data_IF_690746672262
#
_entry.id   IF_690746672262
#
_cell.length_a   1.000
_cell.length_b   1.000
_cell.length_c   1.000
_cell.angle_alpha   90.00
_cell.angle_beta   90.00
_cell.angle_gamma   90.00
#
_symmetry.space_group_name_H-M   'P 1'
#
loop_
_entity.id
_entity.type
_entity.pdbx_description
1 polymer ?
#
# COMPACT_ATOMS: atom_id res chain seq x y z
N UNK A 1 12.01 -23.98 -5.07
CA UNK A 1 11.59 -22.47 -4.72
C UNK A 1 10.86 -21.84 -5.37
N UNK A 2 10.20 -20.88 -4.59
CA UNK A 2 9.30 -20.41 -5.06
C UNK A 2 9.53 -19.03 -6.24
N UNK A 3 10.93 -18.55 -6.60
CA UNK A 3 11.70 -18.29 -7.38
C UNK A 3 11.80 -19.15 -8.68
N UNK A 4 11.32 -20.26 -8.81
CA UNK A 4 11.99 -21.07 -10.11
C UNK A 4 10.49 -20.95 -10.50
N UNK A 5 9.05 -20.17 -10.21
CA UNK A 5 7.79 -20.81 -10.71
C UNK A 5 7.52 -19.54 -11.36
N UNK A 6 8.04 -18.55 -11.16
CA UNK A 6 7.42 -16.86 -11.63
C UNK A 6 7.81 -16.35 -12.87
N UNK A 7 8.88 -16.80 -13.20
CA UNK A 7 9.35 -15.90 -14.61
C UNK A 7 8.41 -16.75 -15.86
N UNK A 8 7.89 -17.61 -15.89
CA UNK A 8 6.54 -18.13 -16.48
C UNK A 8 5.71 -17.22 -16.67
N UNK A 9 5.26 -17.40 -15.29
CA UNK A 9 3.90 -16.81 -15.04
C UNK A 9 3.83 -15.16 -15.61
N UNK A 10 5.09 -14.54 -15.16
CA UNK A 10 5.28 -13.16 -15.30
C UNK A 10 5.58 -12.46 -16.75
N UNK A 11 6.16 -13.54 -17.44
CA UNK A 11 6.57 -13.23 -18.97
C UNK A 11 5.13 -13.33 -19.87
N UNK A 12 4.39 -14.75 -18.84
CA UNK A 12 3.16 -15.12 -19.70
C UNK A 12 2.30 -13.57 -19.77
N UNK A 13 1.98 -12.86 -18.31
CA UNK A 13 1.04 -11.95 -17.64
C UNK A 13 1.68 -10.39 -18.97
N UNK A 14 2.91 -10.33 -19.04
CA UNK A 14 3.65 -9.54 -20.01
C UNK A 14 3.15 -9.50 -21.15
N UNK A 15 3.09 -10.41 -21.79
CA UNK A 15 3.43 -10.81 -23.04
C UNK A 15 1.33 -10.56 -23.59
N UNK A 16 0.52 -10.96 -22.44
CA UNK A 16 -0.43 -10.44 -22.39
C UNK A 16 -0.76 -9.08 -22.40
N UNK A 17 -0.42 -8.42 -20.98
CA UNK A 17 -0.55 -7.23 -21.07
C UNK A 17 -0.30 -6.42 -22.40
N UNK A 18 0.84 -6.68 -22.77
CA UNK A 18 1.34 -5.95 -24.34
C UNK A 18 0.58 -6.28 -25.73
N UNK A 19 0.43 -7.69 -25.31
CA UNK A 19 -0.09 -8.05 -26.87
C UNK A 19 -1.58 -8.65 -27.04
N UNK A 20 -2.26 -8.58 -26.15
CA UNK A 20 -3.57 -9.17 -25.29
C UNK A 20 -4.68 -8.22 -26.42
N UNK A 21 -5.81 -9.15 -26.57
CA UNK A 21 -7.20 -8.81 -27.20
C UNK A 21 -8.03 -8.10 -26.26
N UNK A 22 -8.32 -8.19 -25.22
CA UNK A 22 -9.29 -7.29 -24.05
C UNK A 22 -8.22 -6.64 -23.33
N UNK A 23 -9.30 -5.32 -23.59
CA UNK A 23 -8.44 -4.13 -22.53
C UNK A 23 -8.44 -4.29 -21.39
N UNK A 24 -9.85 -5.25 -20.86
CA UNK A 24 -9.55 -5.12 -19.48
C UNK A 24 -8.53 -6.13 -18.82
N UNK A 25 -8.60 -7.09 -19.46
CA UNK A 25 -7.44 -7.87 -19.05
C UNK A 25 -6.28 -7.62 -19.44
N UNK A 26 -5.88 -7.04 -20.16
CA UNK A 26 -4.39 -6.46 -20.35
C UNK A 26 -4.55 -5.55 -19.72
N UNK A 27 -5.27 -4.52 -18.85
CA UNK A 27 -5.18 -3.62 -17.55
C UNK A 27 -5.09 -4.46 -16.91
N UNK A 28 -5.50 -5.36 -16.41
CA UNK A 28 -5.44 -6.45 -14.81
C UNK A 28 -4.27 -6.88 -14.84
N UNK A 29 -3.67 -7.28 -16.34
CA UNK A 29 -2.13 -7.78 -16.40
C UNK A 29 -0.85 -6.63 -15.95
N UNK A 30 -1.08 -5.61 -16.62
CA UNK A 30 -0.68 -4.26 -15.93
C UNK A 30 -0.49 -4.18 -14.56
N UNK A 31 -1.54 -3.99 -14.17
CA UNK A 31 -2.04 -3.91 -13.04
C UNK A 31 -1.51 -4.58 -11.67
N UNK A 32 -1.57 -6.04 -12.14
CA UNK A 32 -0.52 -6.69 -11.26
C UNK A 32 0.83 -7.15 -11.36
N UNK A 33 1.58 -6.97 -12.59
CA UNK A 33 2.70 -6.80 -12.87
C UNK A 33 3.44 -5.14 -11.98
N UNK A 34 2.69 -4.36 -12.51
CA UNK A 34 3.14 -3.07 -11.58
C UNK A 34 3.07 -3.55 -10.13
N UNK A 35 1.99 -4.19 -9.31
CA UNK A 35 2.40 -4.28 -7.66
C UNK A 35 3.56 -5.62 -7.37
N UNK A 36 3.88 -6.40 -8.80
CA UNK A 36 4.75 -7.86 -8.50
C UNK A 36 6.31 -7.10 -8.47
N UNK A 37 6.30 -6.12 -9.56
CA UNK A 37 7.32 -5.45 -9.64
C UNK A 37 7.78 -4.45 -8.69
N UNK A 38 7.02 -3.59 -7.87
CA UNK A 38 7.09 -2.98 -6.74
C UNK A 38 7.50 -3.79 -5.44
N UNK A 39 7.01 -4.44 -5.09
CA UNK A 39 7.57 -5.93 -4.52
C UNK A 39 9.10 -6.22 -4.57
N UNK A 40 9.81 -6.69 -5.75
CA UNK A 40 11.08 -6.77 -6.00
C UNK A 40 11.06 -6.01 -6.01
N UNK A 41 11.68 -4.18 -5.72
CA UNK A 41 11.97 -3.33 -6.23
C UNK A 41 12.35 -3.22 -7.96
N UNK A 42 11.76 -3.92 -8.43
CA UNK A 42 12.20 -3.89 -10.44
C UNK A 42 11.49 -2.03 -10.65
N UNK A 43 11.87 -1.34 -10.46
CA UNK A 43 11.48 0.09 -10.64
C UNK A 43 11.49 0.61 -11.79
N UNK A 44 11.30 -0.19 -13.06
CA UNK A 44 11.76 -0.02 -14.17
C UNK A 44 10.29 -0.51 -14.64
N UNK A 45 10.15 -1.64 -14.63
CA UNK A 45 8.93 -2.39 -14.85
C UNK A 45 8.20 -2.27 -14.21
N UNK A 46 7.60 -1.67 -12.98
CA UNK A 46 7.06 -1.05 -12.42
C UNK A 46 6.41 0.32 -13.08
N UNK A 47 7.40 1.32 -13.28
CA UNK A 47 6.95 2.58 -13.90
C UNK A 47 5.88 2.45 -15.38
N UNK A 48 6.75 1.52 -15.92
CA UNK A 48 6.12 1.13 -17.70
C UNK A 48 4.56 0.43 -17.38
N UNK A 49 4.38 -0.62 -16.47
CA UNK A 49 2.94 -1.29 -16.04
C UNK A 49 2.42 -0.64 -15.89
N UNK A 50 2.37 0.82 -14.72
CA UNK A 50 1.61 1.91 -14.76
C UNK A 50 1.02 2.47 -16.07
N UNK A 51 2.20 3.07 -16.70
CA UNK A 51 1.84 3.82 -18.05
C UNK A 51 1.19 2.97 -19.05
N UNK A 52 1.31 1.45 -18.86
CA UNK A 52 0.32 0.83 -19.75
C UNK A 52 -1.17 1.01 -18.98
N UNK A 53 -1.15 1.14 -17.87
CA UNK A 53 -2.66 0.96 -17.18
C UNK A 53 -2.85 2.43 -17.50
N UNK A 54 -2.54 3.63 -16.92
CA UNK A 54 -3.15 4.74 -17.27
C UNK A 54 -3.25 4.74 -18.47
N UNK A 55 -2.60 4.49 -19.74
CA UNK A 55 -3.36 4.49 -21.51
C UNK A 55 -4.19 3.24 -21.65
N UNK A 56 -4.50 2.43 -21.00
CA UNK A 56 -5.61 1.61 -20.79
C UNK A 56 -7.25 2.33 -20.65
N UNK A 57 -6.88 2.63 -19.24
CA UNK A 57 -8.35 3.02 -18.30
C UNK A 57 -7.72 4.58 -17.79
N UNK A 58 -7.68 5.48 -18.26
CA UNK A 58 -7.10 6.66 -17.80
C UNK A 58 -7.72 7.06 -16.48
N UNK A 59 -9.19 7.11 -16.46
CA UNK A 59 -9.97 7.51 -15.30
C UNK A 59 -10.13 6.40 -14.09
N UNK A 60 -9.39 5.31 -14.33
CA UNK A 60 -9.65 4.58 -13.23
C UNK A 60 -8.40 4.88 -11.80
N UNK A 61 -9.48 5.30 -11.23
CA UNK A 61 -8.67 5.34 -9.77
C UNK A 61 -7.74 4.24 -8.81
N UNK A 62 -8.11 3.41 -9.04
CA UNK A 62 -7.40 2.32 -8.46
C UNK A 62 -6.14 2.07 -9.20
N UNK A 63 -5.61 2.09 -10.12
CA UNK A 63 -4.08 2.26 -10.64
C UNK A 63 -3.31 3.41 -10.21
N UNK A 64 -4.28 4.32 -10.16
CA UNK A 64 -3.24 5.41 -9.09
C UNK A 64 -2.85 5.10 -7.65
N UNK A 65 -3.83 4.57 -6.92
CA UNK A 65 -3.68 4.20 -5.94
C UNK A 65 -2.94 3.32 -5.47
N UNK A 66 -3.07 2.53 -6.56
CA UNK A 66 -1.85 1.02 -6.17
C UNK A 66 -0.33 1.53 -6.38
N UNK A 67 -0.37 2.01 -7.72
CA UNK A 67 1.00 3.07 -8.03
C UNK A 67 1.81 3.88 -7.10
N UNK A 68 0.85 4.49 -6.09
CA UNK A 68 1.25 5.31 -4.78
C UNK A 68 1.38 4.54 -4.02
N UNK A 69 1.14 3.42 -3.57
CA UNK A 69 1.17 2.36 -2.16
C UNK A 69 2.55 1.66 -3.38
N UNK A 70 3.16 1.43 -3.95
CA UNK A 70 4.52 0.79 -4.90
C UNK A 70 5.45 1.85 -4.37
N UNK A 71 5.00 3.05 -4.64
CA UNK A 71 5.96 3.81 -4.52
C UNK A 71 6.34 4.27 -2.93
N UNK A 72 4.89 4.55 -2.54
CA UNK A 72 5.87 5.04 -0.83
C UNK A 72 7.22 3.48 -0.08
N UNK A 73 6.62 2.08 -0.97
CA UNK A 73 7.44 1.10 -0.61
C UNK A 73 8.76 1.35 -1.40
N UNK A 74 8.71 1.84 -2.25
CA UNK A 74 10.27 2.34 -2.94
C UNK A 74 11.06 3.35 -2.63
N UNK A 75 10.34 4.22 -0.87
CA UNK A 75 10.75 5.37 -1.28
C UNK A 75 10.76 6.56 -1.91
N UNK A 76 9.87 6.54 -2.75
CA UNK A 76 9.57 7.51 -3.95
C UNK A 76 8.37 8.75 -3.82
N UNK A 77 8.30 9.18 -2.39
CA UNK A 77 7.32 9.61 -2.20
C UNK A 77 6.61 10.76 -2.57
N UNK A 78 7.49 11.79 -3.10
CA UNK A 78 7.23 12.50 -4.32
C UNK A 78 5.83 12.14 -4.96
N UNK A 79 6.77 11.15 -6.36
CA UNK A 79 5.78 10.48 -7.12
C UNK A 79 4.78 9.93 -6.36
N UNK A 80 4.32 9.12 -4.83
CA UNK A 80 3.47 8.95 -4.61
C UNK A 80 2.85 10.26 -4.22
N UNK A 81 2.94 11.14 -3.54
CA UNK A 81 1.90 12.20 -3.55
C UNK A 81 0.80 12.41 -4.73
N UNK A 82 1.94 12.40 -5.74
CA UNK A 82 1.30 13.03 -7.24
C UNK A 82 0.40 12.08 -7.58
N UNK A 83 0.68 10.64 -7.63
CA UNK A 83 0.05 9.35 -7.53
C UNK A 83 -1.56 9.57 -7.27
N UNK A 84 -1.28 10.15 -5.27
CA UNK A 84 -2.87 9.94 -4.72
C UNK A 84 -3.68 10.98 -5.09
N UNK A 85 -2.78 12.32 -5.45
CA UNK A 85 -3.59 13.34 -5.46
C UNK A 85 -4.17 13.27 -6.98
N UNK A 86 -3.78 12.55 -7.87
CA UNK A 86 -4.06 12.49 -9.03
C UNK A 86 -5.62 11.03 -8.84
N UNK A 87 -5.66 10.40 -8.11
CA UNK A 87 -6.53 9.36 -7.68
C UNK A 87 -7.79 10.34 -7.01
N UNK A 88 -7.66 11.16 -6.15
CA UNK A 88 -8.18 11.93 -5.29
C UNK A 88 -8.86 12.61 -6.35
N UNK A 89 -8.44 13.38 -7.06
CA UNK A 89 -9.04 14.29 -8.23
C UNK A 89 -9.96 13.78 -8.85
N UNK A 90 -9.72 12.55 -9.33
CA UNK A 90 -10.32 11.68 -10.18
C UNK A 90 -12.32 11.18 -9.40
N UNK A 91 -11.85 11.01 -8.46
CA UNK A 91 -13.01 10.30 -7.54
C UNK A 91 -13.11 11.20 -6.49
N UNK A 92 -13.60 12.61 -5.82
CA UNK A 92 -13.37 12.56 -4.30
C UNK A 92 -14.27 11.76 -3.35
N UNK A 93 -15.03 11.26 -4.04
CA UNK A 93 -15.82 10.10 -2.72
C UNK A 93 -14.84 9.04 -2.86
N UNK A 94 -13.89 8.92 -3.43
CA UNK A 94 -13.17 7.70 -2.86
C UNK A 94 -11.73 8.31 -1.65
N UNK A 95 -11.61 7.25 -0.59
CA UNK A 95 -11.06 7.48 0.26
C UNK A 95 -9.80 6.96 -0.01
N UNK A 96 -9.22 7.99 -0.49
CA UNK A 96 -7.42 7.50 -0.62
C UNK A 96 -6.89 9.23 -0.14
N UNK A 97 -7.51 9.69 0.55
CA UNK A 97 -7.06 11.25 1.84
C UNK A 97 -6.10 10.19 2.70
N UNK A 98 -6.59 9.35 3.40
CA UNK A 98 -5.74 9.00 4.28
C UNK A 98 -3.97 8.96 3.55
N UNK A 99 -3.90 7.84 2.96
CA UNK A 99 -2.58 7.40 2.18
C UNK A 99 -2.07 8.67 1.15
N UNK A 100 -3.01 9.80 0.54
CA UNK A 100 -1.98 11.04 0.80
C UNK A 100 -1.59 11.68 1.31
N UNK A 101 -2.23 11.63 2.67
CA UNK A 101 -1.34 12.26 4.08
C UNK A 101 -0.25 11.10 4.38
N UNK A 102 -0.34 10.56 4.42
CA UNK A 102 1.14 9.35 4.48
C UNK A 102 1.77 9.80 3.90
N UNK A 103 1.44 9.94 2.25
CA UNK A 103 2.71 10.31 1.10
C UNK A 103 3.16 11.48 1.57
N UNK A 104 2.65 12.47 2.33
CA UNK A 104 2.70 13.88 2.46
C UNK A 104 3.42 13.88 3.65
N UNK A 105 3.25 13.20 4.76
CA UNK A 105 4.38 12.97 5.56
C UNK A 105 5.52 12.67 5.25
N UNK A 106 5.31 11.68 4.70
CA UNK A 106 6.78 10.67 4.31
C UNK A 106 7.53 11.53 3.69
N UNK A 107 7.14 12.55 3.18
CA UNK A 107 7.99 13.40 2.02
C UNK A 107 8.24 14.72 2.31
N UNK A 108 7.69 15.43 3.75
CA UNK A 108 7.80 16.37 4.04
C UNK A 108 8.24 16.43 5.53
N UNK A 109 8.25 15.44 6.47
CA UNK A 109 8.86 15.39 7.64
C UNK A 109 7.66 15.39 8.55
N UNK A 110 6.58 16.31 8.11
CA UNK A 110 5.71 16.95 9.05
C UNK A 110 4.48 16.90 8.64
N UNK A 111 3.36 16.63 9.55
CA UNK A 111 2.14 17.30 8.67
C UNK A 111 1.74 19.17 8.43
N UNK A 112 1.99 19.80 7.31
CA UNK A 112 1.66 21.64 7.23
C UNK A 112 0.27 21.65 7.05
N UNK A 113 0.03 22.75 7.86
CA UNK A 113 -1.65 23.31 7.37
C UNK A 113 -2.28 24.02 6.33
N UNK A 114 -1.48 23.59 5.77
CA UNK A 114 -2.11 23.12 4.00
C UNK A 114 -2.92 22.32 3.79
N UNK A 115 -2.69 21.32 4.49
CA UNK A 115 -3.33 19.88 4.51
C UNK A 115 -4.29 19.66 5.17
N UNK A 116 -5.03 20.68 5.86
CA UNK A 116 -6.21 20.74 6.48
C UNK A 116 -7.52 19.56 5.98
N UNK A 117 -7.47 20.53 4.76
CA UNK A 117 -8.88 19.99 3.72
C UNK A 117 -8.61 18.65 3.70
N UNK A 118 -6.97 17.93 3.33
CA UNK A 118 -7.11 16.51 3.33
C UNK A 118 -7.64 15.79 4.91
N UNK A 119 -6.94 16.35 5.40
CA UNK A 119 -7.31 15.79 7.16
C UNK A 119 -8.66 15.73 7.43
N UNK A 120 -9.52 16.71 6.66
CA UNK A 120 -10.65 16.78 7.23
C UNK A 120 -12.04 15.40 6.27
N UNK A 121 -10.87 15.25 4.95
CA UNK A 121 -11.89 14.58 4.32
C UNK A 121 -11.08 13.06 4.38
N UNK A 122 -9.51 12.57 5.40
CA UNK A 122 -9.46 11.31 6.11
C UNK A 122 -10.21 10.35 6.23
N UNK A 123 -11.04 10.81 7.44
CA UNK A 123 -11.84 10.76 8.62
C UNK A 123 -13.00 9.51 7.69
N UNK A 124 -12.92 8.24 8.10
CA UNK A 124 -13.99 7.59 7.72
C UNK A 124 -15.23 7.60 8.54
N UNK A 125 -16.31 7.50 8.52
CA UNK A 125 -17.63 7.36 9.62
C UNK A 125 -17.76 5.45 9.95
N UNK A 126 -17.60 5.53 11.27
CA UNK A 126 -17.49 4.22 11.70
C UNK A 126 -18.94 3.72 11.48
N UNK A 127 -20.39 4.15 10.35
CA UNK A 127 -20.91 3.12 10.23
C UNK A 127 -20.83 2.57 8.36
N UNK A 128 -19.23 3.41 7.88
CA UNK A 128 -18.56 2.83 7.20
C UNK A 128 -17.51 2.01 6.77
N UNK A 129 -17.27 1.81 8.09
CA UNK A 129 -15.83 0.82 8.33
C UNK A 129 -16.60 -0.60 8.09
N UNK A 130 -16.27 -1.19 6.77
CA UNK A 130 -16.62 -2.53 6.71
C UNK A 130 -15.92 -3.47 6.46
N UNK A 131 -14.23 -2.87 5.97
CA UNK A 131 -13.14 -4.09 5.70
C UNK A 131 -12.14 -3.68 6.75
N UNK A 132 -11.09 -4.26 6.44
CA UNK A 132 -9.93 -4.09 7.42
C UNK A 132 -8.73 -2.68 6.88
N UNK A 133 -9.14 -2.36 5.31
CA UNK A 133 -8.17 -1.76 4.76
C UNK A 133 -9.32 -0.43 4.76
N UNK A 134 -10.51 -0.42 5.54
CA UNK A 134 -10.83 1.25 6.41
C UNK A 134 -10.10 1.25 7.45
N UNK A 135 -10.24 0.53 8.35
CA UNK A 135 -9.23 0.29 9.59
C UNK A 135 -7.59 0.74 9.44
N UNK A 136 -6.64 -0.09 8.36
CA UNK A 136 -6.10 0.38 7.82
C UNK A 136 -5.78 2.04 7.77
N UNK A 137 -6.71 2.20 6.77
CA UNK A 137 -6.61 4.02 6.51
C UNK A 137 -6.79 4.97 7.60
N UNK A 138 -7.52 4.42 8.72
CA UNK A 138 -7.74 5.11 9.39
C UNK A 138 -6.93 5.46 10.41
N UNK A 139 -5.89 4.05 10.96
CA UNK A 139 -4.77 4.17 11.22
C UNK A 139 -3.98 4.93 10.77
N UNK A 140 -3.51 5.14 9.22
CA UNK A 140 -2.56 5.60 8.71
C UNK A 140 -2.92 7.12 8.82
N UNK A 141 -3.78 7.70 8.74
CA UNK A 141 -4.37 8.81 9.46
C UNK A 141 -4.23 9.35 10.80
N UNK A 142 -4.28 8.28 11.57
CA UNK A 142 -3.98 8.48 13.24
C UNK A 142 -2.48 8.97 13.34
N UNK A 143 -1.59 8.06 12.85
CA UNK A 143 -0.45 7.76 12.77
C UNK A 143 0.31 9.01 12.82
N UNK A 144 -0.55 9.90 11.30
CA UNK A 144 0.06 11.06 11.01
C UNK A 144 -0.43 12.07 11.54
N UNK A 145 -1.49 11.90 12.03
CA UNK A 145 -1.59 13.26 13.19
C UNK A 145 -1.29 12.50 14.53
N UNK A 146 -0.12 11.96 14.90
CA UNK A 146 0.12 11.73 15.71
C UNK A 146 -0.38 11.08 17.30
N UNK A 147 -1.87 10.74 16.90
CA UNK A 147 -2.72 9.83 17.79
C UNK A 147 -2.12 8.01 17.31
N UNK A 148 -1.37 7.88 18.26
CA UNK A 148 -0.29 6.16 17.88
C UNK A 148 -1.61 5.55 18.81
N UNK A 149 -2.52 5.69 19.58
CA UNK A 149 -3.24 4.81 20.85
C UNK A 149 -4.14 4.42 19.30
N UNK A 150 -4.85 5.68 18.78
CA UNK A 150 -6.31 4.80 18.13
C UNK A 150 -5.65 4.49 16.58
N UNK A 151 -4.25 4.40 16.58
CA UNK A 151 -3.90 3.87 15.12
C UNK A 151 -3.59 2.62 15.33
N UNK A 152 -2.83 2.22 16.47
CA UNK A 152 -2.82 0.94 16.95
C UNK A 152 -3.84 0.15 16.97
N UNK A 153 -5.49 0.84 17.80
CA UNK A 153 -6.34 -0.11 17.99
C UNK A 153 -7.30 -0.06 16.35
N UNK A 154 -6.61 0.78 15.87
CA UNK A 154 -7.40 0.37 14.59
C UNK A 154 -6.86 -0.79 13.86
N UNK A 155 -5.48 -0.76 13.81
CA UNK A 155 -5.15 -1.93 13.16
C UNK A 155 -4.90 -3.27 13.54
N UNK A 156 -4.75 -2.86 15.11
CA UNK A 156 -5.56 -4.39 15.50
C UNK A 156 -6.82 -4.86 15.62
N UNK A 157 -7.56 -3.75 15.18
CA UNK A 157 -8.75 -4.39 14.83
C UNK A 157 -9.56 -4.83 13.21
N UNK A 158 -8.42 -4.00 12.15
CA UNK A 158 -7.86 -4.64 10.98
C UNK A 158 -7.60 -6.08 10.73
N UNK A 159 -6.33 -6.51 11.61
CA UNK A 159 -5.86 -7.63 11.76
C UNK A 159 -6.24 -8.73 12.77
N UNK A 160 -7.75 -8.36 13.29
CA UNK A 160 -8.33 -9.36 14.07
C UNK A 160 -9.85 -9.66 12.97
N UNK A 161 -9.99 -9.41 12.03
CA UNK A 161 -11.32 -9.46 10.51
C UNK A 161 -10.68 -10.76 9.98
N UNK A 162 -11.60 -11.96 10.26
CA UNK A 162 -11.21 -13.45 9.71
C UNK A 162 -11.11 -13.41 8.17
N UNK A 163 -11.35 -12.37 7.69
CA UNK A 163 -11.32 -12.41 5.91
C UNK A 163 -10.71 -11.13 5.36
N UNK A 164 -9.81 -10.94 4.95
CA UNK A 164 -9.39 -9.55 4.32
C UNK A 164 -10.37 -9.46 2.68
N UNK A 165 -11.32 -8.80 2.92
CA UNK A 165 -12.30 -9.04 1.05
C UNK A 165 -10.91 -8.60 0.00
N UNK A 166 -9.76 -8.05 0.13
CA UNK A 166 -9.32 -7.96 -0.97
C UNK A 166 -7.78 -9.03 -1.30
N UNK A 167 -7.59 -9.50 0.07
CA UNK A 167 -6.87 -10.52 -0.37
C UNK A 167 -7.64 -11.88 -0.31
N UNK A 168 -8.35 -11.98 0.23
CA UNK A 168 -9.05 -13.48 1.13
C UNK A 168 -8.11 -14.05 1.96
N UNK A 169 -6.91 -13.36 2.82
CA UNK A 169 -6.20 -14.50 3.31
C UNK A 169 -6.94 -13.74 5.03
N UNK A 170 -6.63 -15.16 6.05
CA UNK A 170 -6.72 -14.44 7.14
C UNK A 170 -5.80 -13.99 8.01
N UNK A 171 -6.13 -12.96 8.74
CA UNK A 171 -5.27 -11.70 9.06
C UNK A 171 -4.48 -10.69 8.01
N UNK A 172 -4.62 -9.70 7.98
CA UNK A 172 -4.52 -8.67 6.29
C UNK A 172 -2.99 -8.50 7.27
N UNK A 173 -2.20 -8.75 6.13
CA UNK A 173 -0.69 -8.64 6.09
C UNK A 173 -0.17 -7.24 6.08
N UNK A 174 -1.26 -6.69 5.22
CA UNK A 174 -0.99 -5.11 5.22
C UNK A 174 -1.10 -4.60 6.71
N UNK A 175 -2.20 -4.72 7.46
CA UNK A 175 -2.48 -4.25 8.77
C UNK A 175 -1.24 -5.04 9.74
N UNK A 176 -0.50 -6.06 9.19
CA UNK A 176 0.43 -6.52 10.35
C UNK A 176 2.11 -5.64 9.77
N UNK A 177 2.05 -5.12 8.65
CA UNK A 177 3.04 -4.26 8.15
C UNK A 177 3.13 -2.78 8.33
N UNK A 178 1.64 -2.06 8.76
CA UNK A 178 1.23 -1.40 9.50
C UNK A 178 1.86 -0.97 10.69
N UNK A 179 1.02 -2.11 11.38
CA UNK A 179 1.63 -2.52 12.83
C UNK A 179 3.20 -2.03 13.35
N UNK A 180 3.94 -2.99 12.32
CA UNK A 180 5.72 -2.46 12.31
C UNK A 180 5.83 -1.35 12.18
N UNK A 181 5.37 -0.64 10.96
CA UNK A 181 5.34 0.78 10.87
C UNK A 181 5.30 1.94 12.08
N UNK A 182 4.22 1.14 12.88
CA UNK A 182 3.57 2.04 14.11
C UNK A 182 4.48 1.36 15.20
N UNK A 183 4.88 0.67 15.45
CA UNK A 183 5.62 0.61 16.78
C UNK A 183 7.05 0.54 16.46
N UNK A 184 7.83 0.90 15.14
CA UNK A 184 9.13 1.66 14.82
C UNK A 184 8.86 3.42 15.02
N UNK A 185 7.89 3.74 14.77
CA UNK A 185 7.78 5.07 15.22
C UNK A 185 7.65 5.53 16.59
N UNK A 186 7.02 4.33 17.17
CA UNK A 186 7.00 4.65 18.74
C UNK A 186 8.06 4.08 19.84
N UNK A 187 9.19 3.46 19.26
CA UNK A 187 10.67 3.21 19.21
C UNK A 187 10.35 1.21 20.20
N UNK A 188 9.14 0.96 19.68
CA UNK A 188 8.78 0.02 20.58
C UNK A 188 9.43 -1.55 19.66
N UNK A 189 10.88 -1.74 19.11
CA UNK A 189 11.43 -2.01 18.29
C UNK A 189 11.13 -3.47 18.36
N UNK A 190 10.54 -4.49 19.45
CA UNK A 190 10.16 -5.77 19.36
C UNK A 190 9.13 -5.97 19.20
N UNK A 191 8.47 -4.81 19.48
CA UNK A 191 7.07 -5.26 18.97
C UNK A 191 6.79 -4.88 17.06
N UNK A 192 7.58 -3.87 16.78
CA UNK A 192 8.00 -4.02 15.26
C UNK A 192 8.46 -5.30 14.55
N UNK A 193 9.39 -6.05 15.25
CA UNK A 193 9.61 -6.91 14.99
C UNK A 193 8.83 -8.24 14.63
N UNK A 194 8.28 -8.10 15.49
CA UNK A 194 6.99 -9.47 15.36
C UNK A 194 5.82 -9.24 14.66
N UNK A 195 5.76 -8.01 14.62
CA UNK A 195 4.52 -7.52 13.09
C UNK A 195 5.06 -7.30 12.17
N UNK A 196 6.12 -7.73 11.53
CA UNK A 196 6.84 -7.78 10.37
C UNK A 196 7.30 -9.24 10.27
N UNK A 197 7.22 -9.95 10.81
CA UNK A 197 7.19 -11.16 11.02
C UNK A 197 5.76 -12.10 10.62
N UNK A 198 5.05 -11.31 11.47
CA UNK A 198 3.46 -11.87 10.67
C UNK A 198 2.94 -11.40 9.77
N UNK A 199 3.65 -10.34 9.32
CA UNK A 199 3.17 -9.86 8.05
C UNK A 199 3.75 -10.85 6.53
N UNK A 200 5.80 -11.37 6.83
CA UNK A 200 5.84 -12.50 6.04
C UNK A 200 4.95 -13.02 6.02
N UNK A 201 4.91 -14.05 7.22
CA UNK A 201 4.31 -15.26 7.66
C UNK A 201 2.82 -15.16 7.05
N UNK A 202 1.92 -13.87 7.00
CA UNK A 202 0.92 -14.08 6.74
C UNK A 202 0.31 -14.09 4.57
N UNK A 203 1.46 -13.29 3.94
CA UNK A 203 1.90 -12.83 2.39
C UNK A 203 2.23 -14.03 2.15
N UNK A 204 3.36 -15.00 2.87
CA UNK A 204 4.95 -15.32 2.29
C UNK A 204 6.06 -14.37 1.86
N UNK A 205 6.57 -14.68 1.07
CA UNK A 205 7.97 -13.77 0.87
C UNK A 205 6.95 -12.75 0.26
N UNK A 206 7.52 -11.46 0.57
CA UNK A 206 7.36 -10.27 0.04
C UNK A 206 9.03 -9.15 0.46
N UNK A 207 9.29 -9.14 -0.65
CA UNK A 207 10.89 -8.50 -0.31
C UNK A 207 10.62 -7.07 0.29
N UNK A 208 9.71 -6.44 0.30
CA UNK A 208 9.62 -4.90 1.11
C UNK A 208 9.74 -5.04 2.76
N UNK A 209 8.75 -6.63 2.94
CA UNK A 209 8.55 -6.94 4.00
C UNK A 209 9.68 -7.41 5.32
N UNK A 210 10.15 -8.27 4.35
CA UNK A 210 11.86 -8.82 4.59
C UNK A 210 12.82 -7.81 4.43
N UNK A 211 12.95 -6.82 3.82
CA UNK A 211 13.72 -5.81 3.27
C UNK A 211 13.89 -4.91 4.91
N UNK A 212 12.84 -5.11 4.81
CA UNK A 212 12.25 -3.73 6.20
C UNK A 212 12.47 -4.61 7.91
N UNK A 213 12.34 -5.48 7.70
CA UNK A 213 12.94 -6.55 8.86
C UNK A 213 14.06 -7.01 9.02
N UNK A 214 15.05 -6.65 8.06
CA UNK A 214 16.40 -6.87 7.87
C UNK A 214 17.26 -5.49 8.34
N UNK A 215 16.79 -4.63 7.44
CA UNK A 215 17.14 -3.36 8.72
C UNK A 215 17.11 -3.06 9.51
N UNK A 216 16.08 -3.30 10.05
CA UNK A 216 15.48 -3.20 11.58
C UNK A 216 16.49 -3.82 12.26
N UNK A 217 16.48 -5.03 12.10
CA UNK A 217 17.96 -6.05 12.95
C UNK A 217 18.93 -5.81 12.52
N UNK A 218 19.40 -5.04 11.51
CA UNK A 218 20.66 -4.46 11.41
C UNK A 218 21.22 -3.15 12.00
N UNK A 219 20.43 -2.71 12.04
CA UNK A 219 20.23 -1.15 12.89
C UNK A 219 20.63 -1.07 14.47
N UNK A 220 21.12 -2.32 15.22
CA UNK A 220 20.95 -2.60 16.44
C UNK A 220 22.46 -2.18 16.67
#
# INVERSE_FOLDING_TARGET
>A
TRADRYPEAEQLLESYAEEGTDESLRFDCASLLMELAGEEDDTLMMDQMYQLGIKLKPDNTSIYSKYGRVLIMSGRYADAVDAYKKAVNLNKETNYYGELLQALYLRDGEIKSEYAEYLSKAVIPEEDRKTPLDYIKLARYCRVIGDYADAEKYLKQAVSMKVCSSCGYHGCEEGYYELGILYEVMGERKMAIEAYEKAIEAHGHCYVYEKRLQDLLENS
#
